data_IF_724179544045
#
_entry.id   IF_724179544045
#
_cell.length_a   1.000
_cell.length_b   1.000
_cell.length_c   1.000
_cell.angle_alpha   90.00
_cell.angle_beta   90.00
_cell.angle_gamma   90.00
#
_symmetry.space_group_name_H-M   'P 1'
#
loop_
_entity.id
_entity.type
_entity.pdbx_description
1 polymer ?
#
# COMPACT_ATOMS: atom_id res chain seq x y z
N UNK A 1 84.34 -21.98 -21.77
CA UNK A 1 83.03 -21.08 -22.34
C UNK A 1 81.44 -22.02 -22.41
N UNK A 2 80.64 -22.39 -21.83
CA UNK A 2 79.53 -21.46 -21.95
C UNK A 2 78.56 -21.81 -20.53
N UNK A 3 77.95 -20.48 -20.24
CA UNK A 3 77.00 -21.00 -18.63
C UNK A 3 75.67 -21.15 -19.19
N UNK A 4 74.98 -22.16 -18.51
CA UNK A 4 73.29 -22.06 -19.08
C UNK A 4 72.81 -21.16 -18.57
N UNK A 5 71.68 -19.96 -18.86
CA UNK A 5 71.31 -19.17 -18.05
C UNK A 5 69.35 -19.82 -18.17
N UNK A 6 69.07 -19.79 -16.95
CA UNK A 6 67.50 -19.56 -15.74
C UNK A 6 66.44 -19.49 -16.83
N UNK A 7 65.59 -20.79 -16.02
CA UNK A 7 64.33 -19.94 -15.28
C UNK A 7 63.35 -19.59 -16.72
N UNK A 8 62.25 -20.81 -16.11
CA UNK A 8 60.92 -21.02 -17.03
C UNK A 8 60.01 -20.58 -15.90
N UNK A 9 59.03 -19.10 -15.93
CA UNK A 9 57.79 -18.58 -15.12
C UNK A 9 56.87 -19.61 -15.40
N UNK A 10 55.90 -19.75 -14.85
CA UNK A 10 54.60 -20.16 -15.42
C UNK A 10 53.76 -19.60 -14.42
N UNK A 11 52.92 -18.48 -15.72
CA UNK A 11 51.46 -17.99 -15.39
C UNK A 11 50.60 -17.84 -16.42
N UNK A 12 49.51 -18.31 -17.04
CA UNK A 12 48.64 -18.27 -17.81
C UNK A 12 47.83 -18.55 -17.51
N UNK A 13 46.53 -17.80 -16.65
CA UNK A 13 44.98 -18.41 -15.96
C UNK A 13 44.21 -17.54 -16.94
N UNK A 14 43.73 -18.97 -17.46
CA UNK A 14 42.56 -19.07 -19.00
C UNK A 14 41.85 -18.39 -18.16
N UNK A 15 41.15 -17.46 -18.52
CA UNK A 15 39.86 -16.39 -18.01
C UNK A 15 39.04 -16.86 -19.69
N UNK A 16 37.67 -17.68 -19.05
CA UNK A 16 36.75 -17.35 -20.65
C UNK A 16 36.38 -16.58 -20.43
N UNK A 17 35.85 -16.31 -22.07
CA UNK A 17 36.19 -14.98 -22.69
C UNK A 17 34.19 -14.31 -21.90
N UNK A 18 34.26 -12.86 -22.15
CA UNK A 18 32.97 -12.28 -21.56
C UNK A 18 31.89 -12.73 -22.54
N UNK A 19 30.87 -12.79 -21.92
CA UNK A 19 29.66 -13.09 -23.04
C UNK A 19 29.29 -12.32 -24.06
N UNK A 20 28.09 -12.16 -24.68
CA UNK A 20 28.17 -11.42 -25.52
C UNK A 20 27.27 -10.18 -25.57
N UNK A 21 27.34 -9.93 -24.53
CA UNK A 21 27.00 -8.20 -24.14
C UNK A 21 28.03 -7.69 -23.39
N UNK A 22 29.05 -8.09 -22.95
CA UNK A 22 30.41 -7.68 -22.48
C UNK A 22 31.17 -6.84 -23.63
N UNK A 23 31.10 -7.74 -24.90
CA UNK A 23 32.24 -7.57 -26.21
C UNK A 23 31.71 -6.03 -26.69
N UNK A 24 30.35 -5.67 -26.52
CA UNK A 24 30.38 -4.23 -27.26
C UNK A 24 30.74 -2.96 -26.51
N UNK A 25 31.32 -3.20 -25.09
CA UNK A 25 31.59 -2.18 -24.03
C UNK A 25 33.16 -2.32 -24.33
N UNK A 26 33.88 -3.07 -24.93
CA UNK A 26 35.41 -2.56 -24.70
C UNK A 26 35.91 -2.00 -26.24
N UNK A 27 34.77 -1.78 -27.32
CA UNK A 27 35.07 -1.39 -28.59
C UNK A 27 34.68 0.88 -28.71
N UNK A 28 34.46 0.98 -27.80
CA UNK A 28 33.93 2.22 -27.38
C UNK A 28 34.82 2.95 -27.52
N UNK A 29 35.59 4.36 -28.44
CA UNK A 29 36.32 5.16 -28.20
C UNK A 29 35.91 6.20 -27.08
N UNK A 30 37.09 6.49 -25.74
CA UNK A 30 36.64 6.94 -24.90
C UNK A 30 37.27 8.42 -25.11
N UNK A 31 36.13 9.05 -24.90
CA UNK A 31 36.14 11.19 -25.39
C UNK A 31 37.55 10.98 -23.66
N UNK A 32 38.20 12.13 -23.74
CA UNK A 32 39.32 12.49 -22.60
C UNK A 32 37.70 12.97 -21.92
N UNK A 33 37.50 12.31 -20.55
CA UNK A 33 36.48 12.87 -19.39
C UNK A 33 37.45 14.18 -18.36
N UNK A 34 37.23 15.22 -17.89
CA UNK A 34 37.91 15.82 -16.88
C UNK A 34 38.35 14.79 -15.55
N UNK A 35 39.58 14.36 -15.39
CA UNK A 35 39.82 13.83 -14.14
C UNK A 35 38.66 13.65 -13.60
N UNK A 36 37.92 13.07 -12.64
CA UNK A 36 36.96 12.75 -11.74
C UNK A 36 38.04 12.80 -10.24
N UNK A 37 37.27 14.05 -9.47
CA UNK A 37 38.37 13.79 -8.56
C UNK A 37 38.30 12.42 -7.55
N UNK A 38 39.46 12.65 -7.14
CA UNK A 38 39.89 11.02 -6.73
C UNK A 38 39.22 10.91 -5.42
N UNK A 39 38.63 9.60 -5.17
CA UNK A 39 37.99 9.00 -3.83
C UNK A 39 39.24 9.35 -3.10
N UNK A 40 39.78 10.71 -2.45
CA UNK A 40 41.05 10.91 -2.10
C UNK A 40 41.32 11.94 -1.48
N UNK A 41 39.99 12.57 -0.63
CA UNK A 41 40.80 13.61 0.40
C UNK A 41 41.56 12.41 1.33
N UNK A 42 43.00 13.21 1.59
CA UNK A 42 43.57 12.20 2.55
C UNK A 42 42.95 12.11 3.92
N UNK A 43 42.10 11.37 4.19
CA UNK A 43 41.67 10.47 5.47
C UNK A 43 42.60 9.66 6.56
N UNK A 44 43.68 9.85 6.73
CA UNK A 44 44.15 9.06 7.45
C UNK A 44 43.30 8.57 8.46
N UNK A 45 42.65 7.87 8.90
CA UNK A 45 41.80 7.29 9.99
C UNK A 45 40.64 6.54 9.43
N UNK A 46 40.94 5.20 9.77
CA UNK A 46 39.37 4.18 9.19
C UNK A 46 37.99 4.50 10.16
N UNK A 47 37.61 6.21 9.69
CA UNK A 47 36.40 6.78 9.72
C UNK A 47 35.78 7.06 8.72
N UNK A 48 34.28 7.14 8.50
CA UNK A 48 33.38 7.34 7.34
C UNK A 48 33.45 8.83 7.75
N UNK A 49 33.34 9.05 6.24
CA UNK A 49 33.05 10.52 5.96
C UNK A 49 32.16 11.07 6.57
N UNK A 50 31.96 12.39 6.95
CA UNK A 50 30.95 13.41 7.70
C UNK A 50 29.66 13.26 6.35
N UNK A 51 28.84 13.37 7.00
CA UNK A 51 27.18 13.54 6.10
C UNK A 51 27.29 14.49 5.30
N UNK A 52 27.81 15.44 5.33
CA UNK A 52 27.94 16.68 4.27
C UNK A 52 28.90 16.11 3.49
N UNK A 53 30.11 15.67 3.47
CA UNK A 53 31.33 15.64 2.68
C UNK A 53 30.22 14.10 1.69
N UNK A 54 29.52 13.11 2.29
CA UNK A 54 28.64 11.99 1.51
C UNK A 54 28.13 12.63 0.97
N UNK A 55 27.27 13.75 1.37
CA UNK A 55 25.88 14.43 0.55
C UNK A 55 26.43 15.50 -0.63
N UNK A 56 27.38 16.05 -0.32
CA UNK A 56 27.74 17.19 -1.62
C UNK A 56 28.58 15.58 -2.51
N UNK A 57 29.50 14.67 -2.11
CA UNK A 57 29.82 13.64 -3.18
C UNK A 57 28.82 12.96 -3.93
N UNK A 58 27.91 13.03 -2.98
CA UNK A 58 26.45 11.96 -4.04
C UNK A 58 25.88 13.50 -4.89
N UNK A 59 25.78 14.44 -4.46
CA UNK A 59 25.42 15.13 -5.32
C UNK A 59 26.03 15.91 -6.78
N UNK A 60 27.23 15.36 -6.50
CA UNK A 60 28.55 16.02 -7.64
C UNK A 60 28.13 14.56 -8.68
N UNK A 61 28.30 13.40 -8.69
CA UNK A 61 28.34 12.38 -8.99
C UNK A 61 27.09 11.96 -9.70
N UNK A 62 25.86 12.63 -8.55
CA UNK A 62 24.33 12.05 -9.39
C UNK A 62 24.08 13.63 -10.86
N UNK A 63 25.07 14.91 -10.43
CA UNK A 63 25.16 16.21 -11.33
C UNK A 63 25.46 15.72 -12.97
N UNK A 64 26.79 15.00 -12.57
CA UNK A 64 28.08 14.48 -13.93
C UNK A 64 27.31 13.42 -14.81
N UNK A 65 26.05 12.49 -14.13
CA UNK A 65 25.60 11.46 -15.11
C UNK A 65 23.71 11.28 -14.69
N UNK A 66 23.59 12.39 -14.59
CA UNK A 66 21.80 12.86 -14.27
C UNK A 66 21.06 12.72 -15.39
N UNK A 67 21.44 12.30 -16.41
CA UNK A 67 20.72 11.34 -17.85
C UNK A 67 20.25 10.32 -17.36
N UNK A 68 21.69 9.56 -16.84
CA UNK A 68 21.44 7.79 -16.32
C UNK A 68 20.83 7.39 -15.81
N UNK A 69 21.32 8.37 -14.31
CA UNK A 69 20.71 8.44 -13.12
C UNK A 69 18.38 8.62 -13.23
N UNK A 70 18.28 9.74 -13.93
CA UNK A 70 17.21 9.87 -13.83
C UNK A 70 16.25 8.91 -14.98
N UNK A 71 16.83 8.72 -15.80
CA UNK A 71 16.28 7.47 -16.94
C UNK A 71 15.98 6.72 -16.09
N UNK A 72 16.85 6.10 -15.59
CA UNK A 72 16.77 4.79 -14.89
C UNK A 72 15.74 4.96 -13.95
N UNK A 73 15.66 5.97 -12.91
CA UNK A 73 14.51 6.11 -12.01
C UNK A 73 13.42 6.33 -12.21
N UNK A 74 12.76 7.19 -13.82
CA UNK A 74 11.71 7.41 -14.34
C UNK A 74 11.49 6.17 -15.14
N UNK A 75 11.71 5.33 -15.23
CA UNK A 75 11.09 4.36 -16.14
C UNK A 75 9.84 4.04 -15.30
N UNK A 76 10.27 2.90 -14.13
CA UNK A 76 9.17 2.73 -13.36
C UNK A 76 8.07 3.69 -12.36
N UNK A 77 8.88 4.94 -13.21
CA UNK A 77 6.89 6.30 -13.15
C UNK A 77 6.44 5.63 -14.25
N UNK A 78 6.51 5.88 -15.46
CA UNK A 78 6.46 5.77 -16.67
C UNK A 78 5.27 4.75 -16.91
N UNK A 79 5.83 3.56 -16.24
CA UNK A 79 5.06 1.80 -16.57
C UNK A 79 3.95 2.19 -15.57
N UNK A 80 4.12 3.26 -14.45
CA UNK A 80 2.91 3.53 -13.27
C UNK A 80 1.87 4.24 -13.65
N UNK A 81 2.14 5.13 -14.43
CA UNK A 81 0.96 5.82 -15.30
C UNK A 81 0.57 5.51 -16.07
N UNK A 82 1.20 4.95 -16.77
CA UNK A 82 0.39 4.04 -17.96
C UNK A 82 -0.46 2.90 -17.70
N UNK A 83 0.24 2.13 -16.46
CA UNK A 83 -0.96 0.98 -15.84
C UNK A 83 -1.80 1.84 -15.13
N UNK A 84 -1.85 2.85 -14.17
CA UNK A 84 -2.92 3.60 -13.78
C UNK A 84 -4.05 4.18 -14.88
N UNK A 85 -3.27 4.63 -15.83
CA UNK A 85 -4.38 4.79 -16.99
C UNK A 85 -5.36 4.14 -17.90
N UNK A 86 -4.54 2.67 -17.93
CA UNK A 86 -5.25 1.48 -18.13
C UNK A 86 -6.35 1.56 -17.09
N UNK A 87 -6.21 1.12 -16.12
CA UNK A 87 -6.53 0.84 -14.96
C UNK A 87 -8.08 1.89 -14.84
N UNK A 88 -8.05 3.19 -15.33
CA UNK A 88 -9.17 4.09 -15.60
C UNK A 88 -10.17 3.44 -15.98
N UNK A 89 -9.79 2.97 -17.58
CA UNK A 89 -10.29 3.02 -18.63
C UNK A 89 -11.07 1.55 -18.50
N UNK A 90 -10.53 0.40 -17.35
CA UNK A 90 -10.97 -0.91 -17.50
C UNK A 90 -12.08 -0.53 -16.72
N UNK A 91 -13.38 0.37 -16.48
CA UNK A 91 -14.54 0.55 -15.40
C UNK A 91 -13.84 0.21 -13.78
N UNK A 92 -12.70 0.32 -13.15
CA UNK A 92 -11.70 0.80 -12.35
C UNK A 92 -11.40 2.17 -11.89
N UNK A 93 -12.09 2.71 -12.92
CA UNK A 93 -12.00 4.78 -12.85
C UNK A 93 -12.39 5.36 -11.51
N UNK A 94 -13.57 4.72 -10.70
CA UNK A 94 -13.77 4.87 -9.46
C UNK A 94 -12.76 4.99 -8.50
N UNK A 95 -12.69 3.99 -8.34
CA UNK A 95 -11.10 3.65 -7.42
C UNK A 95 -10.15 4.21 -7.28
N UNK A 96 -9.42 4.11 -8.98
CA UNK A 96 -8.38 5.00 -9.64
C UNK A 96 -8.79 6.48 -9.10
N UNK A 97 -10.26 7.34 -9.55
CA UNK A 97 -10.19 8.28 -9.30
C UNK A 97 -10.60 8.82 -7.98
N UNK A 98 -10.96 7.80 -7.01
CA UNK A 98 -11.15 8.18 -5.59
C UNK A 98 -9.62 8.08 -5.24
N UNK A 99 -8.53 7.42 -5.65
CA UNK A 99 -6.92 7.36 -5.05
C UNK A 99 -6.32 8.55 -5.40
N UNK A 100 -6.93 9.44 -6.91
CA UNK A 100 -6.04 10.35 -7.25
C UNK A 100 -6.71 11.64 -7.04
N UNK A 101 -7.75 11.89 -6.00
CA UNK A 101 -8.48 12.82 -5.99
C UNK A 101 -8.61 13.45 -5.02
N UNK A 102 -9.21 11.66 -3.46
CA UNK A 102 -9.52 12.22 -2.25
C UNK A 102 -8.35 11.56 -1.10
N UNK A 103 -6.79 11.60 -1.68
CA UNK A 103 -5.94 10.74 -0.70
C UNK A 103 -6.23 9.41 -0.08
N UNK A 104 -5.79 8.67 0.72
CA UNK A 104 -6.08 7.41 1.05
C UNK A 104 -7.61 8.01 2.44
N UNK A 105 -7.76 8.43 2.58
CA UNK A 105 -8.72 8.85 3.72
C UNK A 105 -10.12 8.42 3.04
N UNK A 106 -10.42 8.84 1.52
CA UNK A 106 -11.65 8.19 1.11
C UNK A 106 -11.95 7.03 0.72
N UNK A 107 -10.92 6.16 0.73
CA UNK A 107 -10.96 4.26 0.53
C UNK A 107 -11.78 3.76 1.69
N UNK A 108 -11.66 4.61 2.90
CA UNK A 108 -12.31 4.28 4.22
C UNK A 108 -13.92 4.28 3.77
N UNK A 109 -14.17 5.97 3.43
CA UNK A 109 -15.45 5.91 3.40
C UNK A 109 -16.08 5.95 2.31
N UNK A 110 -15.52 4.98 0.96
CA UNK A 110 -16.23 4.42 0.09
C UNK A 110 -16.27 3.26 -0.17
N UNK A 111 -17.12 2.46 0.68
CA UNK A 111 -17.83 1.01 0.49
C UNK A 111 -18.24 0.77 -0.54
N UNK A 112 -19.02 2.16 -1.57
CA UNK A 112 -18.99 2.21 -3.01
C UNK A 112 -18.28 2.06 -4.13
N UNK A 113 -16.69 1.83 -3.51
CA UNK A 113 -15.73 1.49 -4.90
C UNK A 113 -15.16 0.29 -4.83
N UNK A 114 -15.54 -0.20 -3.89
CA UNK A 114 -15.39 -1.95 -4.39
C UNK A 114 -16.61 -2.74 -4.10
N UNK A 115 -17.87 -2.44 -4.18
CA UNK A 115 -18.78 -2.89 -4.95
C UNK A 115 -18.71 -2.49 -6.61
N UNK A 116 -17.69 -2.28 -7.20
CA UNK A 116 -17.65 -1.84 -8.69
C UNK A 116 -16.32 -2.55 -8.87
N UNK A 117 -15.95 -3.47 -8.30
CA UNK A 117 -15.06 -4.66 -8.69
C UNK A 117 -15.81 -5.50 -8.84
N UNK A 118 -17.00 -5.47 -10.01
CA UNK A 118 -18.03 -6.38 -10.42
C UNK A 118 -17.65 -7.81 -11.37
N UNK A 119 -16.19 -7.82 -11.24
CA UNK A 119 -15.67 -8.78 -12.17
C UNK A 119 -13.94 -9.54 -11.44
N UNK A 120 -14.28 -10.79 -12.01
CA UNK A 120 -13.00 -11.60 -11.45
C UNK A 120 -12.04 -11.31 -12.56
N UNK A 121 -12.05 -10.84 -13.58
CA UNK A 121 -11.03 -10.45 -14.78
C UNK A 121 -10.23 -9.39 -14.17
N UNK A 122 -11.72 -7.77 -14.06
CA UNK A 122 -10.75 -6.53 -13.20
C UNK A 122 -9.98 -6.75 -12.16
N UNK A 123 -10.39 -7.21 -11.32
CA UNK A 123 -9.47 -7.81 -9.94
C UNK A 123 -7.95 -8.49 -10.84
N UNK A 124 -7.70 -9.50 -11.63
CA UNK A 124 -7.26 -10.23 -12.01
C UNK A 124 -6.19 -9.28 -12.91
N UNK A 125 -6.89 -8.48 -13.53
CA UNK A 125 -5.91 -6.96 -13.99
C UNK A 125 -5.30 -6.28 -13.41
N UNK A 126 -5.90 -5.74 -12.53
CA UNK A 126 -5.23 -5.06 -11.01
C UNK A 126 -4.09 -5.61 -10.69
N UNK A 127 -4.41 -7.39 -10.55
CA UNK A 127 -3.21 -7.51 -9.41
C UNK A 127 -2.28 -7.55 -10.67
N UNK A 128 -2.33 -8.02 -12.01
CA UNK A 128 -1.06 -7.85 -12.92
C UNK A 128 -0.96 -6.49 -13.07
N UNK A 129 -1.32 -5.56 -13.57
CA UNK A 129 -1.00 -4.37 -13.63
C UNK A 129 0.57 -3.98 -12.13
N UNK A 130 -0.28 -4.23 -11.21
CA UNK A 130 0.46 -4.34 -9.74
C UNK A 130 1.66 -4.84 -9.33
N UNK A 131 1.64 -5.79 -10.19
CA UNK A 131 3.09 -6.70 -10.10
C UNK A 131 4.24 -6.47 -11.18
N UNK A 132 3.29 -5.97 -12.69
CA UNK A 132 4.48 -5.60 -13.34
C UNK A 132 4.91 -3.55 -12.58
N UNK A 133 4.30 -3.52 -12.05
CA UNK A 133 4.43 -1.66 -11.40
C UNK A 133 5.54 -1.97 -10.43
N UNK A 134 5.53 -3.06 -9.95
CA UNK A 134 5.99 -3.82 -8.37
C UNK A 134 7.68 -4.05 -9.39
N UNK A 135 7.72 -5.19 -10.33
CA UNK A 135 8.36 -5.61 -10.84
C UNK A 135 9.77 -4.43 -11.30
N UNK A 136 9.05 -3.01 -11.85
CA UNK A 136 9.81 -2.49 -12.45
C UNK A 136 10.70 -1.42 -11.21
N UNK A 137 9.74 -1.09 -10.64
CA UNK A 137 10.75 -0.14 -9.86
C UNK A 137 11.60 -1.60 -8.51
N UNK A 138 11.39 -2.91 -8.74
CA UNK A 138 12.44 -3.33 -8.08
C UNK A 138 13.73 -3.60 -9.02
N UNK A 139 13.66 -3.51 -10.12
CA UNK A 139 14.57 -3.38 -11.41
C UNK A 139 15.22 -2.44 -11.60
N UNK A 140 13.96 -1.30 -11.34
CA UNK A 140 15.14 0.35 -11.56
C UNK A 140 16.01 0.34 -10.05
N UNK A 141 15.65 0.25 -8.58
CA UNK A 141 16.20 0.26 -7.99
C UNK A 141 17.21 -0.74 -7.89
N UNK A 142 17.36 -1.61 -8.13
CA UNK A 142 18.40 -2.71 -8.69
C UNK A 142 19.21 -2.17 -9.84
N UNK A 143 18.93 -1.35 -10.49
CA UNK A 143 19.99 -0.27 -11.98
C UNK A 143 20.32 0.52 -11.25
N UNK A 144 19.87 1.09 -10.47
CA UNK A 144 20.42 2.51 -9.76
C UNK A 144 21.66 2.44 -8.70
N UNK A 145 21.43 0.83 -7.45
CA UNK A 145 22.54 0.32 -7.32
C UNK A 145 23.97 0.23 -8.22
N UNK A 146 23.46 -0.81 -9.20
CA UNK A 146 24.36 -1.51 -9.70
C UNK A 146 25.22 0.05 -10.64
N UNK A 147 24.52 0.92 -10.94
CA UNK A 147 25.24 2.32 -11.81
C UNK A 147 25.81 2.74 -10.64
N UNK A 148 25.37 3.16 -9.50
CA UNK A 148 26.24 3.70 -8.26
C UNK A 148 27.53 3.03 -7.96
N UNK A 149 27.65 1.40 -7.80
CA UNK A 149 28.25 0.86 -7.69
C UNK A 149 29.83 0.90 -8.39
N UNK A 150 29.38 0.61 -10.14
CA UNK A 150 30.07 0.69 -11.04
C UNK A 150 30.23 2.31 -11.56
N UNK A 151 29.91 3.11 -10.56
CA UNK A 151 30.77 4.75 -11.92
C UNK A 151 31.26 5.18 -12.12
N UNK A 152 32.10 4.41 -12.18
CA UNK A 152 33.48 4.45 -12.47
C UNK A 152 34.03 4.37 -14.13
N UNK A 153 32.40 3.53 -15.12
CA UNK A 153 32.25 3.68 -16.07
C UNK A 153 30.99 4.37 -16.38
N UNK A 154 30.91 5.37 -17.69
CA UNK A 154 29.85 5.79 -18.29
C UNK A 154 28.77 4.32 -18.20
N UNK A 155 28.09 4.13 -17.47
CA UNK A 155 27.12 3.28 -17.53
C UNK A 155 26.09 3.65 -18.77
N UNK A 156 25.02 2.68 -19.64
CA UNK A 156 23.93 3.02 -20.52
C UNK A 156 22.80 2.71 -19.39
N UNK A 157 21.65 3.72 -19.85
CA UNK A 157 20.47 2.88 -19.57
C UNK A 157 20.20 1.30 -19.44
N UNK A 158 20.84 0.98 -20.77
CA UNK A 158 20.07 -0.79 -21.02
C UNK A 158 21.04 -1.51 -20.71
N UNK A 159 22.29 -0.94 -20.68
CA UNK A 159 23.22 -1.44 -19.99
C UNK A 159 23.03 -1.86 -17.94
N UNK A 160 22.34 -0.87 -17.37
CA UNK A 160 22.26 -0.86 -16.51
C UNK A 160 21.04 -2.06 -15.76
N UNK A 161 19.88 -2.00 -16.69
CA UNK A 161 18.66 -2.86 -16.70
C UNK A 161 19.17 -4.09 -16.89
N UNK A 162 19.91 -4.12 -17.97
CA UNK A 162 20.55 -5.40 -18.68
C UNK A 162 21.07 -6.47 -17.76
N UNK A 163 22.01 -5.54 -16.70
CA UNK A 163 22.46 -6.41 -15.67
C UNK A 163 21.69 -6.76 -14.51
N UNK A 164 20.71 -5.64 -14.22
CA UNK A 164 19.34 -5.40 -13.14
C UNK A 164 18.86 -6.58 -13.65
N UNK A 165 18.20 -6.79 -14.23
CA UNK A 165 17.14 -8.01 -14.60
C UNK A 165 17.75 -9.27 -14.83
N UNK A 166 19.35 -9.50 -15.36
CA UNK A 166 19.91 -10.23 -15.02
C UNK A 166 20.51 -11.14 -13.41
N UNK A 167 19.87 -9.84 -12.61
CA UNK A 167 19.68 -10.49 -11.10
C UNK A 167 18.86 -10.44 -10.24
N UNK A 168 18.00 -9.72 -10.95
CA UNK A 168 16.84 -9.68 -10.63
C UNK A 168 16.21 -10.87 -9.41
N UNK A 169 15.97 -12.09 -9.76
CA UNK A 169 15.90 -13.48 -8.52
C UNK A 169 17.13 -13.10 -7.44
N UNK A 170 18.18 -13.09 -7.58
CA UNK A 170 19.23 -12.96 -6.82
C UNK A 170 18.98 -11.57 -5.44
N UNK A 171 18.58 -10.51 -6.46
CA UNK A 171 18.14 -9.24 -5.35
C UNK A 171 16.65 -9.53 -4.54
N UNK A 172 15.83 -10.47 -5.19
CA UNK A 172 14.44 -10.65 -4.54
C UNK A 172 14.96 -11.18 -3.13
N UNK A 173 15.70 -12.71 -3.56
CA UNK A 173 16.28 -13.76 -2.62
C UNK A 173 16.67 -13.01 -1.07
N UNK A 174 17.54 -11.74 -1.80
CA UNK A 174 18.50 -10.86 -0.34
C UNK A 174 17.17 -10.29 0.14
N UNK A 175 16.12 -9.72 -0.39
CA UNK A 175 15.20 -8.59 -0.17
C UNK A 175 14.42 -9.81 1.06
N UNK A 176 13.75 -11.32 0.54
CA UNK A 176 13.25 -11.84 1.07
C UNK A 176 13.60 -12.06 2.13
N UNK A 177 14.69 -12.66 2.06
CA UNK A 177 15.74 -13.09 3.51
C UNK A 177 15.59 -11.84 4.41
N UNK A 178 16.22 -10.82 3.67
CA UNK A 178 15.87 -9.33 4.85
C UNK A 178 14.94 -9.32 5.53
N UNK A 179 13.28 -9.54 4.74
CA UNK A 179 12.11 -9.51 5.46
C UNK A 179 12.09 -10.27 6.33
N UNK A 180 12.41 -11.73 5.81
CA UNK A 180 12.41 -12.49 7.04
C UNK A 180 12.73 -12.53 8.27
N UNK A 181 14.16 -12.29 8.18
CA UNK A 181 15.20 -12.06 9.48
C UNK A 181 14.56 -10.46 10.03
N UNK A 182 14.45 -9.59 9.61
CA UNK A 182 14.33 -7.91 10.14
C UNK A 182 12.78 -8.38 10.79
N UNK A 183 11.67 -8.43 10.07
CA UNK A 183 10.65 -8.65 10.12
C UNK A 183 10.31 -9.61 11.49
N UNK A 184 10.67 -11.00 11.53
CA UNK A 184 11.23 -12.28 12.87
C UNK A 184 11.56 -11.39 13.79
N UNK A 185 12.73 -10.98 13.64
CA UNK A 185 13.47 -10.53 14.55
C UNK A 185 12.84 -8.88 15.76
N UNK A 186 11.61 -8.76 15.00
CA UNK A 186 11.08 -7.08 15.28
C UNK A 186 10.13 -7.61 15.66
N UNK A 187 9.37 -9.34 15.63
CA UNK A 187 8.26 -9.88 16.17
C UNK A 187 8.71 -10.43 17.30
N UNK A 188 10.11 -10.92 17.27
CA UNK A 188 10.10 -11.45 19.11
C UNK A 188 10.49 -10.04 19.94
N UNK A 189 11.05 -9.10 19.42
CA UNK A 189 11.60 -8.08 20.03
C UNK A 189 11.91 -6.64 18.80
N UNK A 190 11.43 -5.49 19.53
CA UNK A 190 11.53 -4.48 18.11
C UNK A 190 13.14 -3.98 18.36
N UNK A 191 14.03 -4.27 19.47
CA UNK A 191 15.17 -3.89 19.52
C UNK A 191 16.29 -4.72 18.62
N UNK A 192 16.18 -5.69 18.46
CA UNK A 192 17.16 -7.10 17.11
C UNK A 192 16.47 -6.91 16.52
N UNK A 193 15.20 -6.57 15.85
CA UNK A 193 14.38 -6.03 14.50
C UNK A 193 15.50 -4.72 13.54
N UNK A 194 15.38 -3.86 14.87
CA UNK A 194 16.34 -2.44 14.09
C UNK A 194 17.82 -2.72 14.37
N UNK A 195 18.08 -3.71 14.94
CA UNK A 195 20.10 -4.34 14.87
C UNK A 195 19.76 -4.74 14.02
N UNK A 196 18.72 -5.60 12.87
CA UNK A 196 19.47 -6.68 12.12
C UNK A 196 18.60 -5.99 10.79
N UNK A 197 18.08 -4.97 10.88
CA UNK A 197 17.86 -3.58 9.54
C UNK A 197 19.15 -3.33 9.48
N UNK A 198 19.78 -2.29 10.33
CA UNK A 198 21.29 -2.08 10.24
C UNK A 198 21.91 -2.83 9.45
N UNK A 199 22.34 -4.11 10.24
CA UNK A 199 23.04 -5.05 9.80
C UNK A 199 22.78 -5.68 8.52
N UNK A 200 21.96 -5.37 7.78
CA UNK A 200 21.68 -5.97 6.45
C UNK A 200 21.35 -4.58 5.47
N UNK A 201 21.32 -3.36 5.98
CA UNK A 201 20.92 -2.27 5.07
C UNK A 201 21.93 -2.46 3.84
N UNK A 202 23.40 -2.64 3.86
CA UNK A 202 24.16 -2.60 2.55
C UNK A 202 24.34 -4.25 1.82
N UNK A 203 23.29 -5.05 2.37
CA UNK A 203 22.66 -6.55 1.31
C UNK A 203 22.98 -6.30 -0.26
N UNK A 204 21.83 -5.41 -0.73
CA UNK A 204 22.11 -4.88 -1.66
C UNK A 204 22.98 -4.70 -2.71
N UNK A 205 23.87 -3.74 -2.17
CA UNK A 205 25.19 -3.25 -2.56
C UNK A 205 26.42 -4.53 -2.32
N UNK A 206 26.28 -5.54 -1.65
CA UNK A 206 27.30 -6.52 -1.30
C UNK A 206 26.86 -7.37 -2.78
N UNK A 207 25.61 -7.72 -3.24
CA UNK A 207 25.16 -8.67 -3.73
C UNK A 207 25.54 -7.77 -5.65
N UNK A 208 25.68 -6.40 -5.25
CA UNK A 208 25.72 -5.72 -6.85
C UNK A 208 26.99 -5.49 -7.17
N UNK A 209 27.69 -5.36 -6.00
CA UNK A 209 29.55 -4.85 -5.99
C UNK A 209 30.22 -5.58 -6.18
N UNK A 210 30.22 -7.46 -5.47
CA UNK A 210 30.68 -8.27 -5.21
C UNK A 210 29.87 -9.78 -5.66
N UNK A 211 28.86 -9.89 -6.49
CA UNK A 211 27.97 -10.81 -6.74
C UNK A 211 27.94 -11.80 -5.49
N UNK A 212 27.72 -11.55 -4.37
CA UNK A 212 27.34 -12.51 -3.17
C UNK A 212 25.93 -12.60 -3.13
N UNK A 213 25.46 -13.78 -2.90
CA UNK A 213 23.98 -14.02 -3.01
C UNK A 213 23.53 -14.69 -1.87
N UNK A 214 22.00 -13.85 -1.60
CA UNK A 214 21.24 -14.67 -0.89
C UNK A 214 21.69 -14.32 0.55
N UNK A 215 21.83 -15.73 1.79
CA UNK A 215 22.39 -15.25 3.07
C UNK A 215 24.13 -14.45 2.79
N UNK A 216 24.98 -15.07 2.01
CA UNK A 216 26.06 -14.45 2.08
C UNK A 216 26.01 -12.99 1.68
N UNK A 217 25.34 -12.35 0.79
CA UNK A 217 25.11 -10.68 0.93
C UNK A 217 24.91 -10.50 2.03
N UNK A 218 23.77 -10.75 3.11
CA UNK A 218 23.55 -10.69 4.58
C UNK A 218 24.91 -10.34 5.20
N UNK A 219 25.18 -11.40 5.33
CA UNK A 219 26.52 -11.84 6.46
C UNK A 219 27.36 -10.92 5.97
N UNK A 220 28.09 -10.91 4.92
CA UNK A 220 28.90 -9.70 4.54
C UNK A 220 28.87 -8.46 4.71
N UNK A 221 27.68 -8.46 4.49
CA UNK A 221 26.93 -6.85 4.64
C UNK A 221 26.92 -6.34 6.39
N UNK A 222 26.70 -7.68 7.14
CA UNK A 222 26.86 -7.65 8.73
C UNK A 222 28.45 -7.28 8.92
N UNK A 223 28.98 -7.95 8.19
CA UNK A 223 30.64 -7.80 8.61
C UNK A 223 30.94 -6.63 8.30
N UNK A 224 30.67 -5.79 7.34
CA UNK A 224 31.21 -4.40 6.40
C UNK A 224 30.48 -3.49 8.07
N UNK A 225 29.56 -3.19 8.61
CA UNK A 225 28.89 -2.68 9.60
C UNK A 225 29.42 -3.00 11.14
N UNK A 226 30.43 -4.01 11.15
CA UNK A 226 30.74 -4.33 12.54
C UNK A 226 31.57 -3.19 12.86
N UNK A 227 31.18 -2.74 14.18
CA UNK A 227 31.87 -1.88 14.54
C UNK A 227 31.24 -0.57 14.05
N UNK A 228 30.87 -0.19 12.96
CA UNK A 228 30.37 1.46 12.35
C UNK A 228 28.82 1.13 12.63
N UNK A 229 27.59 0.52 13.08
CA UNK A 229 26.30 -0.03 12.94
C UNK A 229 25.78 1.47 13.21
N UNK A 230 26.17 2.11 14.74
CA UNK A 230 25.74 3.90 14.71
C UNK A 230 26.24 4.88 13.80
N UNK A 231 27.04 4.30 13.61
CA UNK A 231 27.92 5.53 12.74
C UNK A 231 27.20 5.18 11.19
N UNK A 232 26.79 4.31 10.62
CA UNK A 232 26.36 4.09 9.42
C UNK A 232 24.89 4.78 9.43
N UNK A 233 23.85 3.82 10.40
CA UNK A 233 22.76 4.37 10.77
C UNK A 233 22.51 5.83 10.94
N UNK A 234 22.98 6.57 12.11
CA UNK A 234 22.85 8.30 11.75
C UNK A 234 23.52 9.13 10.39
N UNK A 235 24.01 8.23 9.24
CA UNK A 235 24.45 8.93 8.29
C UNK A 235 23.33 9.06 7.12
N UNK A 236 23.19 7.51 7.62
CA UNK A 236 21.29 6.85 6.57
C UNK A 236 20.12 7.92 7.00
N UNK A 237 19.98 8.01 8.52
CA UNK A 237 19.03 8.54 8.89
C UNK A 237 19.20 10.43 8.83
N UNK A 238 20.28 10.95 8.50
CA UNK A 238 20.51 12.39 8.75
C UNK A 238 20.22 12.25 7.19
N UNK A 239 20.69 12.11 6.25
CA UNK A 239 20.19 11.75 4.69
C UNK A 239 18.63 11.99 4.44
N UNK A 240 18.39 10.77 5.29
CA UNK A 240 16.94 10.59 4.94
C UNK A 240 16.13 12.02 5.36
N UNK A 241 16.53 12.26 6.68
CA UNK A 241 15.89 13.59 7.57
C UNK A 241 16.07 15.06 6.52
N UNK A 242 17.17 15.19 6.12
CA UNK A 242 17.97 16.69 5.71
C UNK A 242 16.77 16.60 4.07
N UNK A 243 17.06 15.31 3.13
CA UNK A 243 16.76 15.44 1.97
C UNK A 243 15.30 15.20 1.84
N UNK A 244 14.38 14.38 3.35
CA UNK A 244 12.88 14.45 3.11
C UNK A 244 12.39 15.57 3.49
N UNK A 245 12.97 16.49 4.16
CA UNK A 245 12.80 17.86 4.53
C UNK A 245 12.84 18.46 4.07
N UNK A 246 13.89 18.79 2.95
CA UNK A 246 14.06 19.14 1.53
C UNK A 246 12.93 19.55 0.75
N UNK A 247 12.39 17.77 0.14
CA UNK A 247 11.60 17.72 -0.53
C UNK A 247 9.74 17.84 0.29
N UNK A 248 9.85 17.82 1.60
CA UNK A 248 9.07 18.37 1.97
C UNK A 248 8.32 19.57 1.88
N UNK A 249 9.90 20.75 2.12
CA UNK A 249 9.41 22.37 1.97
C UNK A 249 8.95 22.18 0.41
N UNK A 250 9.76 21.87 -0.63
CA UNK A 250 9.66 21.87 -2.07
C UNK A 250 8.21 21.54 -2.35
N UNK A 251 7.57 20.28 -2.13
CA UNK A 251 5.96 20.19 -2.09
C UNK A 251 4.88 20.58 -1.35
N UNK A 252 5.03 21.48 -0.30
CA UNK A 252 4.46 21.84 0.72
C UNK A 252 4.38 23.52 -0.14
N UNK A 253 5.83 23.94 -0.67
CA UNK A 253 5.67 24.90 -1.10
C UNK A 253 4.79 25.32 -2.47
N UNK A 254 5.15 24.24 -3.17
CA UNK A 254 4.17 23.88 -4.50
C UNK A 254 2.88 23.42 -4.16
N UNK A 255 2.33 22.45 -3.50
CA UNK A 255 1.15 22.38 -2.98
C UNK A 255 0.10 23.74 -2.63
N UNK A 256 1.18 24.67 -1.14
CA UNK A 256 0.29 25.62 -1.09
C UNK A 256 0.06 26.72 -2.82
N UNK A 257 1.64 27.03 -3.09
CA UNK A 257 0.85 28.21 -4.33
C UNK A 257 -0.12 27.24 -5.21
N UNK A 258 0.12 25.96 -5.41
CA UNK A 258 -1.21 25.42 -6.68
C UNK A 258 -2.61 25.54 -6.06
N UNK A 259 -2.83 25.48 -4.75
CA UNK A 259 -3.98 25.61 -3.93
C UNK A 259 -4.60 26.95 -4.41
N UNK A 260 -3.44 27.87 -3.95
CA UNK A 260 -4.05 29.35 -4.29
C UNK A 260 -4.33 29.34 -5.64
N UNK A 261 -3.69 28.90 -6.55
CA UNK A 261 -3.69 29.09 -7.84
C UNK A 261 -5.30 28.69 -8.01
N UNK A 262 -5.45 27.28 -8.25
CA UNK A 262 -6.40 26.23 -8.38
C UNK A 262 -8.00 26.73 -8.15
N UNK A 263 -7.68 28.02 -6.65
CA UNK A 263 -8.46 28.35 -6.13
C UNK A 263 -9.59 29.79 -6.54
N UNK A 264 -8.32 30.30 -7.80
CA UNK A 264 -8.73 31.75 -8.36
C UNK A 264 -9.48 31.32 -9.69
N UNK A 265 -9.04 30.06 -10.11
CA UNK A 265 -9.53 29.40 -12.13
C UNK A 265 -11.38 29.45 -11.49
N UNK A 266 -11.62 29.90 -12.11
CA UNK A 266 -13.31 29.54 -12.36
C UNK A 266 -13.99 28.50 -13.28
N UNK A 267 -13.02 28.26 -14.62
CA UNK A 267 -13.13 26.89 -15.17
C UNK A 267 -12.87 25.39 -14.28
N UNK A 268 -13.90 24.59 -14.48
CA UNK A 268 -13.92 23.61 -13.84
C UNK A 268 -13.13 22.51 -14.91
N UNK A 269 -12.92 22.67 -16.02
CA UNK A 269 -11.92 21.79 -17.16
C UNK A 269 -10.32 22.70 -16.37
N UNK A 270 -10.26 23.50 -16.51
CA UNK A 270 -9.04 24.51 -15.97
C UNK A 270 -8.48 24.11 -14.52
N UNK A 271 -9.43 23.83 -13.75
CA UNK A 271 -8.78 23.40 -12.12
C UNK A 271 -8.41 22.35 -11.99
N UNK A 272 -9.38 21.00 -13.42
CA UNK A 272 -8.77 19.93 -13.45
C UNK A 272 -7.12 19.76 -13.89
N UNK A 273 -7.49 20.33 -14.65
CA UNK A 273 -5.74 20.40 -15.33
C UNK A 273 -4.72 20.37 -14.67
N UNK A 274 -4.80 21.89 -13.79
CA UNK A 274 -4.18 22.73 -12.83
C UNK A 274 -3.45 21.71 -11.53
N UNK A 275 -5.34 20.39 -11.02
CA UNK A 275 -5.03 19.73 -9.98
C UNK A 275 -3.87 18.57 -10.57
N UNK A 276 -3.86 18.38 -12.17
CA UNK A 276 -3.77 17.13 -12.15
C UNK A 276 -1.92 17.21 -12.30
N UNK A 277 -1.16 18.44 -12.89
CA UNK A 277 -0.11 18.97 -13.09
C UNK A 277 0.75 19.25 -11.59
N UNK A 278 -0.33 19.62 -10.24
CA UNK A 278 0.28 19.31 -8.91
C UNK A 278 0.34 18.27 -8.48
N UNK A 279 -0.72 16.69 -8.83
CA UNK A 279 -0.88 15.63 -8.56
C UNK A 279 0.44 15.03 -9.33
N UNK A 280 0.88 15.22 -10.06
CA UNK A 280 2.23 15.12 -10.26
C UNK A 280 3.38 14.92 -10.52
N UNK A 281 3.77 15.99 -9.59
CA UNK A 281 4.71 16.92 -8.99
C UNK A 281 5.80 16.36 -8.39
N UNK A 282 5.25 14.97 -7.22
CA UNK A 282 5.99 14.33 -6.44
C UNK A 282 6.64 13.43 -7.44
N UNK A 283 6.26 13.40 -8.68
CA UNK A 283 6.99 12.29 -9.72
C UNK A 283 7.99 12.65 -10.64
N UNK A 284 8.27 14.10 -10.67
CA UNK A 284 9.07 15.35 -10.86
C UNK A 284 10.27 14.53 -9.80
N UNK A 285 10.22 14.67 -8.81
CA UNK A 285 11.35 14.32 -7.36
C UNK A 285 11.69 13.50 -7.07
N UNK A 286 10.93 12.50 -7.01
CA UNK A 286 11.15 10.71 -6.80
C UNK A 286 12.26 10.44 -7.25
N UNK A 287 12.64 10.80 -8.76
CA UNK A 287 13.69 9.68 -9.27
C UNK A 287 15.18 10.58 -9.04
N UNK A 288 15.17 11.55 -8.71
CA UNK A 288 15.96 12.54 -7.97
C UNK A 288 16.53 11.80 -6.43
N UNK A 289 15.27 11.51 -5.59
CA UNK A 289 15.67 11.16 -4.11
C UNK A 289 16.37 9.46 -4.83
N UNK A 290 15.40 9.06 -5.13
CA UNK A 290 16.16 7.48 -5.17
C UNK A 290 17.64 7.00 -5.73
N UNK A 291 17.56 8.06 -7.22
CA UNK A 291 19.23 8.32 -7.87
C UNK A 291 20.46 8.83 -6.23
N UNK A 292 20.24 9.88 -5.68
CA UNK A 292 20.83 10.48 -4.45
C UNK A 292 20.65 9.48 -3.36
N UNK A 293 19.78 8.96 -3.03
CA UNK A 293 19.68 7.91 -2.05
C UNK A 293 20.68 6.24 -2.38
N UNK A 294 20.68 6.04 -3.26
CA UNK A 294 21.41 5.14 -4.32
C UNK A 294 23.28 5.16 -3.95
N UNK A 295 23.27 6.73 -4.74
CA UNK A 295 24.53 7.14 -4.72
C UNK A 295 25.44 7.36 -3.24
N UNK A 296 24.20 8.08 -1.78
CA UNK A 296 24.84 7.71 -0.95
C UNK A 296 25.39 6.59 -0.17
N UNK A 297 24.48 5.82 -0.34
CA UNK A 297 24.52 4.46 0.30
C UNK A 297 25.58 3.21 -0.45
N UNK A 298 26.00 3.65 -1.88
CA UNK A 298 26.96 3.14 -2.37
C UNK A 298 28.42 3.79 -1.75
N UNK A 299 28.29 5.03 -1.76
CA UNK A 299 29.63 5.86 -1.20
C UNK A 299 29.86 5.28 0.48
N UNK A 300 28.88 5.33 1.48
CA UNK A 300 28.79 3.86 2.73
C UNK A 300 29.36 2.74 2.24
N UNK A 301 29.38 2.01 1.77
CA UNK A 301 29.67 0.80 1.08
C UNK A 301 30.77 0.92 0.51
N UNK A 302 31.55 1.49 -0.12
CA UNK A 302 32.61 1.76 -0.45
C UNK A 302 33.87 2.05 0.27
N UNK A 303 33.25 2.90 1.03
CA UNK A 303 34.45 3.16 2.29
C UNK A 303 34.34 2.40 3.41
N UNK A 304 33.42 1.99 3.87
CA UNK A 304 33.58 0.48 4.74
C UNK A 304 34.83 -0.72 4.23
N UNK A 305 34.06 -1.08 3.01
CA UNK A 305 34.47 -2.35 1.87
C UNK A 305 36.18 -1.42 1.88
N UNK A 306 36.67 -0.74 1.67
CA UNK A 306 38.06 -0.30 1.70
C UNK A 306 38.37 -0.49 3.01
N UNK A 307 37.84 0.19 3.67
CA UNK A 307 38.57 -0.02 5.36
C UNK A 307 38.69 -1.02 5.52
N UNK A 308 38.00 -2.27 5.56
CA UNK A 308 37.58 -3.86 5.76
C UNK A 308 37.06 -4.56 4.86
N UNK A 309 38.16 -5.15 4.06
CA UNK A 309 37.77 -5.84 2.73
C UNK A 309 37.58 -7.34 2.97
N UNK A 310 35.95 -7.52 3.06
CA UNK A 310 35.79 -9.23 3.80
C UNK A 310 35.75 -9.80 2.20
N UNK A 311 36.45 -9.97 1.63
CA UNK A 311 36.81 -11.04 0.64
C UNK A 311 36.80 -12.49 0.80
N UNK A 312 37.63 -12.36 1.73
CA UNK A 312 38.02 -13.58 2.50
C UNK A 312 36.53 -14.75 3.32
N UNK A 313 35.59 -13.53 3.70
CA UNK A 313 34.88 -13.80 4.53
C UNK A 313 33.33 -15.02 3.99
N UNK A 314 33.53 -16.21 4.44
CA UNK A 314 32.40 -16.94 3.90
C UNK A 314 31.66 -17.45 4.82
N UNK A 315 30.29 -16.79 5.07
CA UNK A 315 29.89 -17.56 6.37
C UNK A 315 29.40 -19.03 6.37
N UNK A 316 30.00 -19.24 7.46
CA UNK A 316 29.47 -20.98 8.18
C UNK A 316 27.77 -21.37 7.67
N UNK A 317 27.72 -23.00 7.60
CA UNK A 317 26.32 -22.95 7.09
C UNK A 317 25.56 -23.08 8.50
N UNK A 318 25.79 -23.27 9.86
CA UNK A 318 26.04 -22.70 11.13
C UNK A 318 25.02 -21.31 11.28
N UNK A 319 26.10 -19.88 10.61
CA UNK A 319 25.86 -18.74 11.17
C UNK A 319 24.54 -18.67 9.98
N UNK A 320 24.30 -19.04 8.88
CA UNK A 320 23.56 -19.61 7.70
C UNK A 320 21.68 -19.57 8.35
N UNK A 321 22.16 -20.82 8.96
CA UNK A 321 21.01 -21.55 9.93
C UNK A 321 20.29 -20.88 11.20
N UNK A 322 21.28 -20.36 11.87
CA UNK A 322 20.96 -19.26 13.29
C UNK A 322 20.41 -17.91 12.43
N UNK A 323 20.30 -17.43 12.02
CA UNK A 323 19.43 -16.16 11.29
C UNK A 323 18.19 -16.77 10.35
N UNK A 324 18.39 -17.31 9.68
CA UNK A 324 17.08 -18.03 9.29
C UNK A 324 16.16 -18.45 10.46
N UNK A 325 16.66 -19.03 11.01
CA UNK A 325 16.02 -20.22 12.72
C UNK A 325 15.14 -18.76 13.15
N UNK A 326 15.86 -17.53 13.75
CA UNK A 326 15.26 -16.52 14.56
C UNK A 326 14.23 -15.74 13.29
N UNK A 327 14.34 -15.63 12.14
CA UNK A 327 13.61 -15.32 11.14
C UNK A 327 11.66 -15.92 11.47
N UNK A 328 12.39 -17.03 11.26
CA UNK A 328 11.00 -17.77 10.85
C UNK A 328 10.43 -18.16 12.28
N UNK A 329 11.23 -18.24 13.31
CA UNK A 329 10.75 -18.63 14.72
C UNK A 329 10.35 -16.76 14.99
N UNK A 330 10.58 -15.56 14.79
CA UNK A 330 9.94 -14.71 15.46
C UNK A 330 8.22 -14.25 13.91
N UNK A 331 8.64 -14.98 12.77
CA UNK A 331 7.41 -14.63 11.99
C UNK A 331 6.47 -16.05 12.39
N UNK A 332 6.64 -16.79 13.14
CA UNK A 332 5.66 -18.00 13.69
C UNK A 332 4.64 -17.23 14.86
N UNK A 333 5.13 -16.37 15.17
CA UNK A 333 4.63 -15.84 17.00
C UNK A 333 3.45 -15.13 16.23
N UNK A 334 3.13 -14.09 15.61
CA UNK A 334 2.15 -13.64 14.74
C UNK A 334 0.96 -14.46 13.79
N UNK A 335 1.71 -14.96 13.27
CA UNK A 335 0.90 -16.72 12.36
C UNK A 335 -0.09 -17.23 13.57
N UNK A 336 0.44 -17.77 14.72
CA UNK A 336 0.01 -18.56 15.56
C UNK A 336 -1.22 -17.87 16.21
N UNK A 337 -1.02 -16.73 16.65
CA UNK A 337 -1.73 -15.37 17.05
C UNK A 337 -3.01 -15.11 16.31
N UNK A 338 -2.98 -14.93 15.42
CA UNK A 338 -3.53 -14.46 14.29
C UNK A 338 -4.83 -15.78 14.01
N UNK A 339 -3.71 -17.22 13.72
CA UNK A 339 -4.99 -18.57 13.78
C UNK A 339 -5.51 -18.84 14.98
N UNK A 340 -4.81 -18.48 16.50
CA UNK A 340 -5.55 -17.87 17.65
C UNK A 340 -7.24 -17.42 17.56
N UNK A 341 -6.89 -16.47 17.19
CA UNK A 341 -7.74 -14.96 16.97
C UNK A 341 -8.99 -15.69 15.64
N UNK A 342 -8.45 -16.19 14.56
CA UNK A 342 -9.17 -16.84 13.78
C UNK A 342 -9.92 -17.62 14.39
N UNK A 343 -9.69 -18.97 14.90
CA UNK A 343 -10.05 -19.87 15.93
C UNK A 343 -11.00 -18.88 16.74
N UNK A 344 -10.54 -18.41 17.80
CA UNK A 344 -11.81 -17.72 18.29
C UNK A 344 -13.03 -17.18 17.84
N UNK A 345 -12.72 -16.58 16.97
CA UNK A 345 -13.57 -16.03 15.52
C UNK A 345 -14.46 -17.41 15.32
N UNK A 346 -14.46 -18.26 14.79
CA UNK A 346 -15.01 -19.50 14.16
C UNK A 346 -15.79 -19.79 15.78
N UNK A 347 -15.40 -19.75 16.50
CA UNK A 347 -15.52 -20.71 18.19
C UNK A 347 -16.70 -19.88 18.47
N UNK A 348 -16.89 -18.38 18.28
CA UNK A 348 -17.98 -17.74 18.80
C UNK A 348 -18.87 -17.89 17.72
N UNK A 349 -18.58 -17.59 16.30
CA UNK A 349 -19.91 -18.09 15.25
C UNK A 349 -20.14 -19.14 15.34
N UNK A 350 -19.61 -20.49 16.13
CA UNK A 350 -20.36 -21.70 16.06
C UNK A 350 -21.51 -21.90 17.32
N UNK A 351 -21.17 -21.23 17.99
CA UNK A 351 -21.84 -21.22 19.59
C UNK A 351 -23.04 -19.88 19.21
N UNK A 352 -23.08 -19.22 18.62
CA UNK A 352 -24.00 -18.44 18.35
C UNK A 352 -24.85 -19.00 17.07
N UNK A 353 -24.19 -19.41 16.13
CA UNK A 353 -24.97 -20.76 15.18
C UNK A 353 -25.85 -21.72 16.28
N UNK A 354 -25.22 -22.48 17.36
CA UNK A 354 -25.62 -23.40 18.45
C UNK A 354 -26.93 -22.76 18.88
N UNK A 355 -26.28 -21.51 19.14
CA UNK A 355 -27.66 -20.83 20.12
C UNK A 355 -28.58 -20.04 19.87
N UNK A 356 -28.83 -20.08 18.21
CA UNK A 356 -29.52 -19.52 16.81
C UNK A 356 -29.57 -20.80 15.93
N UNK A 357 -30.25 -22.03 15.84
CA UNK A 357 -30.46 -23.13 15.43
C UNK A 357 -31.05 -22.87 14.13
N UNK A 358 -31.74 -21.61 13.93
CA UNK A 358 -32.71 -21.10 12.96
C UNK A 358 -32.12 -20.53 11.68
N UNK A 359 -30.77 -20.31 11.96
CA UNK A 359 -29.66 -19.35 11.48
C UNK A 359 -28.97 -20.25 10.43
N UNK A 360 -28.84 -21.40 10.87
CA UNK A 360 -27.69 -22.40 9.49
C UNK A 360 -27.83 -22.49 8.32
N UNK A 361 -26.92 -22.07 7.83
CA UNK A 361 -26.85 -21.52 6.15
C UNK A 361 -26.73 -23.21 5.74
N UNK A 362 -27.23 -23.95 6.12
CA UNK A 362 -27.40 -25.50 5.73
C UNK A 362 -28.89 -25.76 5.32
N UNK A 363 -30.08 -25.15 6.57
CA UNK A 363 -31.33 -25.06 6.18
C UNK A 363 -31.59 -23.91 5.17
N UNK A 364 -30.97 -22.99 4.72
CA UNK A 364 -31.08 -21.58 4.09
C UNK A 364 -31.24 -22.59 2.46
N UNK A 365 -32.48 -23.21 2.07
CA UNK A 365 -33.13 -23.49 0.80
C UNK A 365 -33.67 -22.07 0.78
N UNK A 366 -32.52 -21.62 -0.45
CA UNK A 366 -33.54 -20.51 -1.54
C UNK A 366 -34.31 -21.48 -2.00
N UNK A 367 -35.44 -21.46 -1.60
CA UNK A 367 -36.84 -21.89 -2.47
C UNK A 367 -37.11 -20.24 -2.88
N UNK A 368 -36.94 -20.03 -3.42
CA UNK A 368 -37.05 -18.59 -4.49
C UNK A 368 -38.39 -18.79 -4.88
N UNK A 369 -39.16 -18.76 -3.93
CA UNK A 369 -41.11 -18.14 -3.67
C UNK A 369 -41.48 -17.97 -2.19
N UNK A 370 -41.20 -16.70 -2.82
CA UNK A 370 -41.65 -15.58 -1.22
C UNK A 370 -43.13 -15.53 -1.31
N UNK A 371 -43.68 -16.52 -0.86
CA UNK A 371 -45.13 -16.62 -0.74
C UNK A 371 -45.54 -17.27 0.63
N UNK A 372 -46.38 -16.73 1.37
CA UNK A 372 -46.69 -16.91 2.62
C UNK A 372 -45.78 -17.02 3.84
N UNK A 373 -46.20 -15.99 4.79
CA UNK A 373 -46.00 -15.75 6.21
C UNK A 373 -46.16 -16.65 7.33
N UNK A 374 -45.29 -16.86 8.35
CA UNK A 374 -46.20 -17.53 9.97
C UNK A 374 -45.42 -17.19 10.65
N UNK A 375 -46.08 -16.42 11.30
CA UNK A 375 -46.06 -16.55 13.45
C UNK A 375 -44.56 -16.83 13.90
N UNK A 376 -44.03 -15.80 14.80
CA UNK A 376 -44.23 -16.17 16.13
C UNK A 376 -44.89 -15.17 16.90
N UNK A 377 -46.20 -15.99 17.26
CA UNK A 377 -46.10 -16.33 18.72
C UNK A 377 -46.29 -15.43 19.57
N UNK A 378 -47.15 -14.57 19.78
CA UNK A 378 -47.49 -14.49 20.87
C UNK A 378 -47.47 -14.91 22.23
N UNK A 379 -46.69 -14.38 23.08
CA UNK A 379 -47.19 -15.15 24.52
C UNK A 379 -48.67 -14.44 25.17
N UNK A 380 -49.85 -14.75 24.29
CA UNK A 380 -51.01 -14.47 24.66
C UNK A 380 -51.17 -15.24 25.78
N UNK A 381 -51.58 -14.98 26.79
CA UNK A 381 -52.81 -15.36 28.19
C UNK A 381 -53.02 -13.82 28.44
N UNK A 382 -53.90 -13.51 27.67
CA UNK A 382 -55.11 -13.50 27.78
C UNK A 382 -56.14 -12.65 27.67
N UNK A 383 -57.24 -13.17 26.61
CA UNK A 383 -58.46 -12.80 26.84
C UNK A 383 -59.71 -13.67 27.10
N UNK A 384 -60.27 -13.35 28.65
CA UNK A 384 -61.87 -13.75 29.09
C UNK A 384 -61.98 -15.32 29.52
N UNK A 385 -61.74 -15.45 30.69
CA UNK A 385 -62.14 -16.11 31.57
C UNK A 385 -62.82 -15.72 32.55
N UNK A 386 -64.25 -15.65 33.06
CA UNK A 386 -64.41 -15.04 33.52
C UNK A 386 -63.99 -15.35 35.13
N UNK A 387 -64.31 -14.30 36.38
CA UNK A 387 -64.72 -14.63 37.76
C UNK A 387 -63.30 -14.38 38.53
N UNK A 388 -63.54 -13.19 39.46
CA UNK A 388 -63.13 -12.91 40.84
C UNK A 388 -61.67 -12.84 41.39
N UNK A 389 -61.35 -11.89 42.21
CA UNK A 389 -60.72 -11.91 43.33
C UNK A 389 -59.29 -11.24 43.47
N UNK A 390 -58.67 -10.10 44.16
CA UNK A 390 -57.45 -9.87 44.76
C UNK A 390 -56.42 -9.00 43.73
N UNK A 391 -56.48 -7.35 43.86
CA UNK A 391 -55.69 -6.88 45.32
C UNK A 391 -54.38 -7.63 45.05
N UNK A 392 -53.33 -6.62 44.42
CA UNK A 392 -52.75 -5.51 45.53
C UNK A 392 -51.28 -5.43 44.97
N UNK A 393 -51.22 -4.05 45.11
CA UNK A 393 -50.11 -2.89 45.67
C UNK A 393 -49.10 -3.79 44.83
N UNK A 394 -48.30 -1.89 44.03
CA UNK A 394 -48.09 -0.93 44.54
C UNK A 394 -46.15 -0.95 45.19
N UNK A 395 -45.06 -0.40 44.36
CA UNK A 395 -44.17 1.21 45.09
C UNK A 395 -43.27 1.87 43.99
N UNK A 396 -43.75 2.93 43.24
CA UNK A 396 -42.48 3.66 43.33
C UNK A 396 -41.07 3.94 43.87
N UNK A 397 -40.59 4.40 42.92
CA UNK A 397 -39.42 5.57 43.11
C UNK A 397 -39.40 6.19 42.00
N UNK A 398 -39.80 7.51 42.48
CA UNK A 398 -39.42 8.58 41.70
C UNK A 398 -38.19 9.25 41.28
N UNK A 399 -38.15 9.54 40.29
CA UNK A 399 -36.75 10.60 39.82
C UNK A 399 -37.53 11.10 38.80
N UNK A 400 -37.97 12.30 38.72
CA UNK A 400 -38.22 13.41 38.01
C UNK A 400 -36.72 14.47 37.26
N UNK A 401 -37.30 14.09 36.03
CA UNK A 401 -36.72 15.24 35.13
C UNK A 401 -37.11 15.56 33.84
N UNK A 402 -37.80 16.33 33.49
CA UNK A 402 -37.96 17.50 32.78
C UNK A 402 -37.35 17.38 30.90
N UNK A 403 -38.14 16.67 30.43
CA UNK A 403 -38.40 17.25 29.05
C UNK A 403 -39.25 16.61 27.70
N UNK A 404 -40.56 16.73 27.26
CA UNK A 404 -40.93 16.19 26.34
C UNK A 404 -40.27 16.43 24.88
N UNK A 405 -39.14 15.56 24.73
CA UNK A 405 -38.71 15.36 23.36
C UNK A 405 -39.56 14.76 22.48
N UNK A 406 -39.88 15.62 22.12
CA UNK A 406 -41.44 15.73 20.21
C UNK A 406 -39.88 16.19 19.67
N UNK A 407 -39.18 15.07 18.44
CA UNK A 407 -38.27 15.17 17.43
C UNK A 407 -39.03 16.03 16.61
N UNK A 408 -38.71 17.18 16.36
CA UNK A 408 -39.05 18.16 15.23
C UNK A 408 -39.58 17.57 14.09
N UNK A 409 -41.04 17.62 13.73
CA UNK A 409 -41.37 17.15 12.19
C UNK A 409 -41.46 18.35 11.31
N UNK A 410 -40.50 18.63 10.23
CA UNK A 410 -40.75 20.24 9.47
C UNK A 410 -41.66 20.65 8.78
N UNK A 411 -41.91 19.04 8.15
CA UNK A 411 -43.07 19.18 6.68
C UNK A 411 -44.25 18.82 7.76
N UNK A 412 -44.09 18.13 8.80
CA UNK A 412 -45.21 17.59 9.27
C UNK A 412 -46.39 16.37 8.38
N UNK A 413 -45.23 15.50 7.86
CA UNK A 413 -45.90 14.42 7.11
C UNK A 413 -46.37 13.34 8.33
N UNK A 414 -45.75 13.47 9.52
CA UNK A 414 -45.79 12.79 10.68
C UNK A 414 -44.77 11.40 10.87
N UNK A 415 -43.63 11.63 9.76
CA UNK A 415 -42.26 11.55 9.95
C UNK A 415 -41.04 11.97 10.41
N UNK A 416 -40.53 11.95 11.82
CA UNK A 416 -39.92 13.15 12.43
C UNK A 416 -38.44 13.13 11.87
N UNK A 417 -37.98 14.20 11.62
CA UNK A 417 -36.66 14.99 10.93
C UNK A 417 -35.56 13.73 11.26
N UNK A 418 -35.43 13.28 12.21
CA UNK A 418 -34.42 12.26 12.49
C UNK A 418 -34.61 10.92 11.85
N UNK A 419 -35.88 10.45 12.25
CA UNK A 419 -36.35 9.19 11.12
C UNK A 419 -35.99 9.90 9.47
N UNK A 420 -36.72 10.95 9.03
CA UNK A 420 -36.26 10.81 7.66
C UNK A 420 -34.93 11.15 7.49
N UNK A 421 -33.80 11.86 8.11
CA UNK A 421 -32.36 11.09 7.98
C UNK A 421 -31.69 9.70 8.12
N UNK A 422 -32.95 8.75 8.41
CA UNK A 422 -32.45 7.59 8.50
C UNK A 422 -33.12 7.07 7.10
N UNK A 423 -33.90 6.78 6.32
CA UNK A 423 -35.10 6.95 5.66
C UNK A 423 -34.24 7.64 4.13
N UNK A 424 -33.10 8.65 4.41
CA UNK A 424 -32.82 9.64 3.59
C UNK A 424 -33.96 10.34 2.71
N UNK A 425 -35.25 10.74 3.40
CA UNK A 425 -36.14 11.72 2.66
C UNK A 425 -35.81 13.19 3.32
N UNK A 426 -36.63 13.72 2.36
CA UNK A 426 -36.49 15.63 2.86
C UNK A 426 -37.29 16.11 4.14
N UNK A 427 -36.66 16.28 4.91
CA UNK A 427 -37.47 16.91 5.82
C UNK A 427 -38.34 18.44 5.57
N UNK A 428 -37.73 18.60 4.58
CA UNK A 428 -38.47 20.34 4.23
C UNK A 428 -39.64 19.75 3.06
N UNK A 429 -40.34 18.05 2.68
CA UNK A 429 -41.36 17.82 1.75
C UNK A 429 -41.92 16.57 2.34
N UNK A 430 -43.26 17.13 2.37
CA UNK A 430 -44.25 15.51 2.77
C UNK A 430 -43.85 14.46 1.79
N UNK A 431 -43.58 14.34 0.34
CA UNK A 431 -43.31 13.24 -0.40
C UNK A 431 -42.03 13.77 -1.03
N UNK A 432 -41.35 13.07 -0.65
CA UNK A 432 -39.51 13.15 -0.64
C UNK A 432 -39.98 12.87 -2.37
N UNK A 433 -40.33 11.59 -3.22
CA UNK A 433 -40.20 11.40 -4.52
C UNK A 433 -41.17 11.68 -5.64
N UNK A 434 -42.43 12.25 -5.14
CA UNK A 434 -43.34 12.83 -5.61
C UNK A 434 -44.45 11.85 -6.54
N UNK A 435 -44.62 10.97 -5.63
CA UNK A 435 -45.29 9.53 -6.18
C UNK A 435 -47.31 9.85 -5.74
N UNK A 436 -47.15 10.58 -4.96
CA UNK A 436 -48.12 11.03 -4.35
C UNK A 436 -49.13 10.11 -3.04
N UNK A 437 -47.71 9.31 -2.57
CA UNK A 437 -47.68 9.24 -0.97
C UNK A 437 -47.07 10.27 -0.22
N UNK A 438 -47.14 9.70 1.05
CA UNK A 438 -46.26 10.80 1.72
C UNK A 438 -45.37 9.79 2.10
N UNK A 439 -44.03 10.23 3.01
CA UNK A 439 -43.36 9.61 3.32
C UNK A 439 -43.26 8.69 4.71
N UNK A 440 -44.18 9.36 5.59
CA UNK A 440 -44.71 8.64 6.55
C UNK A 440 -45.53 7.35 6.20
N UNK A 441 -46.78 7.92 5.32
CA UNK A 441 -47.57 6.50 4.90
C UNK A 441 -46.46 5.24 4.26
N UNK A 442 -45.70 5.68 3.58
CA UNK A 442 -44.71 4.66 2.75
C UNK A 442 -43.88 3.83 4.32
N UNK A 443 -43.42 4.56 4.93
CA UNK A 443 -42.81 3.86 5.86
C UNK A 443 -44.19 3.50 7.14
N UNK A 444 -44.84 3.78 7.53
CA UNK A 444 -45.49 3.54 8.49
C UNK A 444 -46.57 2.46 8.05
N UNK A 445 -47.38 2.85 6.74
CA UNK A 445 -48.24 1.95 6.15
C UNK A 445 -48.63 0.43 5.14
N UNK A 446 -47.41 1.25 4.06
CA UNK A 446 -47.20 0.29 2.55
C UNK A 446 -46.09 -0.56 2.70
N UNK A 447 -45.56 0.03 3.49
CA UNK A 447 -43.70 -0.21 3.36
C UNK A 447 -43.01 -0.57 1.94
N UNK A 448 -43.46 0.63 1.14
CA UNK A 448 -42.71 1.28 0.08
C UNK A 448 -41.28 1.74 0.70
N UNK A 449 -40.63 1.76 -0.47
CA UNK A 449 -39.66 3.17 -0.24
C UNK A 449 -39.55 4.18 -0.61
N UNK A 450 -39.91 5.29 0.34
CA UNK A 450 -40.15 6.85 0.38
C UNK A 450 -38.70 7.70 -0.64
N UNK A 451 -38.07 7.41 -1.71
CA UNK A 451 -37.15 7.61 -2.06
C UNK A 451 -37.21 6.69 -3.71
N UNK A 452 -38.48 5.98 -3.64
CA UNK A 452 -38.42 5.76 -5.36
C UNK A 452 -39.92 5.10 -5.61
N UNK A 453 -40.07 5.98 -6.70
CA UNK A 453 -41.72 6.17 -6.89
C UNK A 453 -42.65 5.24 -7.37
N UNK A 454 -41.71 4.02 -7.57
CA UNK A 454 -42.12 2.80 -8.27
C UNK A 454 -41.68 1.74 -7.49
N UNK A 455 -41.77 1.27 -6.46
CA UNK A 455 -41.13 0.44 -5.60
C UNK A 455 -40.74 -1.18 -5.99
N UNK A 456 -42.06 -1.64 -6.68
CA UNK A 456 -42.15 -2.79 -7.51
C UNK A 456 -41.57 -2.95 -8.66
N UNK A 457 -41.11 -1.57 -9.31
CA UNK A 457 -40.76 -1.96 -10.39
C UNK A 457 -41.21 -2.54 -11.70
N UNK A 458 -43.24 -2.12 -12.22
CA UNK A 458 -44.11 -2.26 -12.44
C UNK A 458 -44.27 -1.58 -13.40
N UNK A 459 -44.32 -0.16 -12.74
CA UNK A 459 -44.11 1.15 -14.04
C UNK A 459 -45.11 1.82 -13.70
N UNK A 460 -45.77 1.36 -12.93
CA UNK A 460 -46.95 2.24 -11.96
C UNK A 460 -46.39 2.63 -10.71
N UNK A 461 -46.75 4.29 -10.21
CA UNK A 461 -46.41 4.73 -9.01
C UNK A 461 -47.09 4.45 -7.56
N UNK A 462 -46.39 4.42 -6.28
CA UNK A 462 -46.75 3.47 -5.63
C UNK A 462 -48.35 4.57 -5.01
N UNK A 463 -47.95 5.47 -5.15
CA UNK A 463 -49.46 6.83 -4.83
C UNK A 463 -50.45 6.14 -5.47
N UNK A 464 -50.53 5.91 -6.92
CA UNK A 464 -51.22 5.94 -8.36
C UNK A 464 -52.25 4.91 -7.50
N UNK A 465 -51.03 3.15 -7.84
CA UNK A 465 -51.67 2.07 -7.28
C UNK A 465 -52.49 2.04 -5.48
N UNK A 466 -51.93 3.10 -4.94
CA UNK A 466 -52.70 3.29 -3.65
C UNK A 466 -54.16 3.31 -4.22
N UNK A 467 -54.04 4.64 -4.47
CA UNK A 467 -55.31 5.57 -4.69
C UNK A 467 -56.22 4.54 -5.99
N UNK A 468 -55.85 3.75 -6.17
CA UNK A 468 -56.03 3.03 -7.46
C UNK A 468 -56.79 1.43 -6.35
N UNK A 469 -56.45 1.12 -6.01
CA UNK A 469 -57.07 0.41 -4.36
C UNK A 469 -56.18 -1.35 -4.81
N UNK A 470 -54.39 -0.52 -5.35
CA UNK A 470 -53.64 -1.58 -5.63
C UNK A 470 -52.54 -1.86 -4.58
N UNK A 471 -51.97 -2.85 -4.97
CA UNK A 471 -50.84 -2.96 -3.84
C UNK A 471 -49.31 -2.48 -4.38
N UNK A 472 -48.83 -1.56 -3.70
CA UNK A 472 -47.61 -1.10 -4.34
C UNK A 472 -45.98 -2.01 -4.48
N UNK A 473 -46.78 -3.03 -3.74
CA UNK A 473 -45.43 -4.13 -3.64
C UNK A 473 -45.44 -4.89 -4.81
N UNK A 474 -46.21 -5.10 -5.67
CA UNK A 474 -46.77 -6.50 -6.90
C UNK A 474 -47.97 -6.93 -6.53
N UNK A 475 -49.13 -6.68 -5.74
CA UNK A 475 -49.56 -8.11 -4.95
C UNK A 475 -51.28 -7.65 -5.38
N UNK A 476 -51.53 -6.88 -6.64
CA UNK A 476 -52.99 -6.33 -7.19
C UNK A 476 -53.91 -5.82 -6.40
N UNK A 477 -54.99 -5.59 -6.14
CA UNK A 477 -56.46 -5.11 -5.71
C UNK A 477 -56.19 -5.27 -4.10
N UNK A 478 -55.57 -4.45 -3.65
CA UNK A 478 -56.04 -4.29 -2.02
C UNK A 478 -57.43 -3.85 -1.63
N UNK A 479 -58.14 -5.02 -0.66
CA UNK A 479 -59.65 -5.08 -0.55
C UNK A 479 -60.42 -4.30 1.01
#
# INVERSE_FOLDING_TARGET
>A
MIEPKDSLSSDQSFTPPPPPWRQNAYNRPTMPTPPMPPVGGNFSGGSLPGVGDLLSQSWQIFISNAGTYIGIAILPIVIQIIGMVVLFFVDLGGLVGGLLLGGFQSIASSSASFSKITSISSLLLFIAIGLVIAVAHILSQAALIYAAVHREKIIGLGEAFGFASGKLFSFLWVAILSIIIIGGGSFLFIIPGIIFAIWFILAPFVLMGEDARGMAALLKSKEYIRGNGLAVFWRLFAFGLIVGLAFFAVYLGVSIIGGIIIAAIKSSMIKLIAGLIFFFTPFIIQPIVAALNAIYAALIYEHLRAARPASAYTPSVAQKAIFLGIGILGLALPVLGLAGAVGSLFSSYGKFKNSNPSLDLKNFQINANFNSGIYFGNNKNSNNANSANGQSFNNNASNNNASGNKFPDTDKDGLPDNLEAFYKTNPDAVDTDFDGLTDSAEVNSWKTNPINPDTDGDGFRDGDEVKSGYDPLGGGKVQ
#
